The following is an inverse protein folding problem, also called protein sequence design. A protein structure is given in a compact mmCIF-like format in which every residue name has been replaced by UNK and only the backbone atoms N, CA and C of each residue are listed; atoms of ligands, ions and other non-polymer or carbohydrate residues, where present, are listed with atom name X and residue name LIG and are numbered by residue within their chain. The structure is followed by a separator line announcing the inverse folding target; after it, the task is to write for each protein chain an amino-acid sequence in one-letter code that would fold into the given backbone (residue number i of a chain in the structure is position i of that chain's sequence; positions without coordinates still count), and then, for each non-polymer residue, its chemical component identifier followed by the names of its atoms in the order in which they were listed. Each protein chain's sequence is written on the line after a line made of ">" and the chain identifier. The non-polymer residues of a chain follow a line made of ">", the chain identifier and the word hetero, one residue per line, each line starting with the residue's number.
data_IF_949608638108
#
_entry.id   IF_949608638108
#
_cell.length_a   1.000
_cell.length_b   1.000
_cell.length_c   1.000
_cell.angle_alpha   90.00
_cell.angle_beta   90.00
_cell.angle_gamma   90.00
#
_symmetry.space_group_name_H-M   'P 1'
#
loop_
_entity.id
_entity.type
_entity.pdbx_description
1 polymer ?
#
# COMPACT_ATOMS: atom_id res chain seq x y z
N UNK A 1 -4.12 -22.90 -8.98
CA UNK A 1 -4.91 -22.91 -8.16
C UNK A 1 -4.91 -22.47 -7.46
N UNK A 2 -4.94 -22.65 -6.53
CA UNK A 2 -5.47 -21.61 -5.35
C UNK A 2 -4.73 -20.12 -5.60
N UNK A 3 -3.29 -20.30 -5.90
CA UNK A 3 -3.04 -19.07 -6.47
C UNK A 3 -3.27 -18.15 -6.74
N UNK A 4 -3.80 -18.52 -7.65
CA UNK A 4 -4.34 -17.94 -9.01
C UNK A 4 -5.49 -17.08 -8.64
N UNK A 5 -6.55 -18.07 -8.21
CA UNK A 5 -7.58 -17.36 -7.66
C UNK A 5 -7.58 -16.40 -6.54
N UNK A 6 -6.68 -16.38 -5.30
CA UNK A 6 -6.53 -15.20 -4.67
C UNK A 6 -6.35 -14.16 -5.36
N UNK A 7 -5.04 -14.36 -6.23
CA UNK A 7 -4.41 -13.23 -7.28
C UNK A 7 -5.63 -12.53 -8.19
N UNK A 8 -6.26 -12.87 -8.26
CA UNK A 8 -7.42 -12.10 -9.09
C UNK A 8 -8.36 -11.56 -8.39
N UNK A 9 -8.59 -12.33 -7.18
CA UNK A 9 -10.13 -11.81 -6.50
C UNK A 9 -9.63 -11.35 -5.32
N UNK A 10 -8.29 -11.35 -4.60
CA UNK A 10 -7.82 -10.83 -3.29
C UNK A 10 -6.51 -10.07 -3.61
N UNK A 11 -6.44 -9.62 -4.50
CA UNK A 11 -5.44 -8.98 -4.41
C UNK A 11 -5.36 -7.60 -3.78
N UNK A 12 -4.48 -7.64 -2.76
CA UNK A 12 -4.73 -6.95 -1.61
C UNK A 12 -3.86 -4.96 -1.86
N UNK A 13 -4.89 -4.17 -2.06
CA UNK A 13 -4.49 -3.11 -2.45
C UNK A 13 -5.02 -2.12 -1.57
N UNK A 14 -4.36 -0.99 -1.59
CA UNK A 14 -4.20 0.19 -0.45
C UNK A 14 -5.42 1.25 -1.05
N UNK A 15 -5.55 2.50 -0.43
CA UNK A 15 -5.74 3.73 -0.58
C UNK A 15 -5.47 5.07 -0.33
N UNK A 16 -5.51 5.90 -1.47
CA UNK A 16 -4.43 7.21 -0.84
C UNK A 16 -4.22 7.52 0.70
N UNK A 17 -5.60 7.01 1.13
CA UNK A 17 -6.22 7.59 2.79
C UNK A 17 -5.65 6.68 3.65
N UNK A 18 -5.23 5.48 3.49
CA UNK A 18 -4.55 4.04 4.32
C UNK A 18 -3.40 4.81 4.80
N UNK A 19 -3.28 4.62 5.95
CA UNK A 19 -1.84 4.69 6.52
C UNK A 19 -0.85 4.07 6.45
N UNK A 20 -0.14 4.31 6.19
CA UNK A 20 1.62 3.30 6.26
C UNK A 20 1.70 2.52 7.41
N UNK A 21 1.05 2.44 8.12
CA UNK A 21 0.78 1.22 8.96
C UNK A 21 0.12 0.14 8.73
N UNK A 22 -1.15 0.97 7.98
CA UNK A 22 -2.03 -0.18 6.89
C UNK A 22 -1.39 -1.03 6.04
N UNK A 23 -0.36 -0.12 5.35
CA UNK A 23 -0.15 -1.01 4.03
C UNK A 23 1.46 -2.06 4.70
N UNK A 24 2.47 -1.48 5.95
CA UNK A 24 3.22 -1.99 6.25
C UNK A 24 2.66 -3.82 6.57
N UNK A 25 0.92 -4.05 7.35
CA UNK A 25 0.78 -4.42 7.72
C UNK A 25 0.70 -5.68 6.79
N UNK A 26 0.05 -5.38 5.49
CA UNK A 26 -0.38 -5.75 4.63
C UNK A 26 1.36 -6.40 3.69
N UNK A 27 2.31 -5.44 3.90
CA UNK A 27 3.02 -6.08 3.22
C UNK A 27 4.25 -7.24 3.90
N UNK A 28 3.79 -7.12 5.61
CA UNK A 28 4.01 -8.31 6.36
C UNK A 28 3.12 -9.33 6.42
N UNK A 29 2.11 -9.22 6.34
CA UNK A 29 0.99 -10.42 6.38
C UNK A 29 0.90 -11.42 4.74
N UNK A 30 1.40 -10.74 3.73
CA UNK A 30 1.53 -11.35 2.44
C UNK A 30 2.39 -11.39 2.21
N UNK A 31 3.63 -11.01 2.72
CA UNK A 31 5.07 -11.00 2.54
C UNK A 31 5.54 -10.80 1.05
N UNK A 32 4.92 -9.35 0.93
CA UNK A 32 5.52 -8.60 -0.34
C UNK A 32 5.97 -7.23 -0.34
N UNK A 33 6.61 -6.71 -1.09
CA UNK A 33 7.22 -5.33 -1.04
C UNK A 33 7.17 -4.24 -1.60
N UNK A 34 5.37 -4.68 -2.19
CA UNK A 34 4.84 -3.43 -3.12
C UNK A 34 3.04 -3.96 -3.28
N UNK A 35 2.75 -2.60 -2.90
CA UNK A 35 0.80 -2.89 -2.75
C UNK A 35 0.56 -1.52 -3.57
N UNK A 36 -0.57 -2.30 -4.80
CA UNK A 36 -0.67 -1.03 -5.44
C UNK A 36 -1.88 0.03 -4.76
N UNK A 37 -1.89 1.02 -4.99
CA UNK A 37 -2.66 1.91 -4.47
C UNK A 37 -4.06 2.08 -5.92
N UNK A 38 -5.37 1.78 -5.28
CA UNK A 38 -6.35 2.38 -6.17
C UNK A 38 -6.84 3.65 -5.15
N UNK A 39 -7.91 4.24 -6.28
CA UNK A 39 -8.18 5.82 -6.18
C UNK A 39 -9.23 5.20 -5.02
N UNK A 40 -9.95 4.02 -5.22
CA UNK A 40 -11.13 3.95 -4.50
C UNK A 40 -11.57 2.55 -4.42
N UNK A 41 -12.16 1.84 -3.61
CA UNK A 41 -12.52 0.24 -3.45
C UNK A 41 -13.46 -0.06 -4.67
N UNK A 42 -14.64 1.41 -5.30
CA UNK A 42 -15.47 0.76 -6.24
C UNK A 42 -14.68 0.93 -7.42
N UNK A 43 -14.28 1.80 -7.89
CA UNK A 43 -13.71 2.25 -8.77
C UNK A 43 -12.79 1.06 -9.55
N UNK A 44 -11.77 1.04 -8.65
CA UNK A 44 -10.40 -0.09 -8.40
C UNK A 44 -9.41 1.30 -9.30
N UNK A 45 -9.68 1.91 -9.44
CA UNK A 45 -8.72 2.99 -10.93
C UNK A 45 -7.36 2.52 -10.26
N UNK A 46 -6.17 2.38 -11.19
CA UNK A 46 -4.99 2.46 -9.88
C UNK A 46 -4.58 4.10 -10.20
N UNK A 47 -4.52 4.44 -9.00
CA UNK A 47 -3.60 5.53 -8.78
C UNK A 47 -2.11 5.81 -8.65
N UNK A 48 -1.44 4.65 -8.38
CA UNK A 48 -0.44 4.58 -7.95
C UNK A 48 0.24 3.15 -7.43
N UNK A 49 1.44 2.93 -6.75
CA UNK A 49 2.31 1.97 -6.32
C UNK A 49 2.97 2.69 -4.58
N UNK A 50 2.60 1.70 -3.68
CA UNK A 50 3.62 2.16 -2.53
C UNK A 50 4.20 0.98 -2.28
N UNK A 51 5.94 1.05 -2.85
CA UNK A 51 6.61 0.01 -1.71
C UNK A 51 7.59 0.43 -0.76
N UNK A 52 7.98 -1.07 0.26
CA UNK A 52 8.76 -0.99 0.91
C UNK A 52 9.71 -0.36 1.36
N UNK A 53 10.30 0.10 0.19
CA UNK A 53 11.38 1.31 0.09
C UNK A 53 11.12 2.63 0.22
N UNK A 54 9.62 2.98 -0.56
CA UNK A 54 8.91 4.35 -0.29
C UNK A 54 8.81 4.46 1.29
N UNK A 55 8.83 3.22 2.18
CA UNK A 55 7.98 3.51 3.18
C UNK A 55 8.82 3.62 4.15
N UNK A 56 10.43 2.89 4.05
CA UNK A 56 11.28 3.05 4.48
C UNK A 56 12.35 4.45 4.25
N UNK A 57 12.06 4.82 3.69
CA UNK A 57 13.24 6.12 2.72
C UNK A 57 12.15 7.40 3.00
N UNK A 58 11.17 7.43 2.31
CA UNK A 58 9.95 8.61 2.22
C UNK A 58 9.30 8.67 3.49
N UNK A 59 8.80 7.66 4.12
CA UNK A 59 7.70 8.02 5.49
C UNK A 59 8.63 8.44 6.36
N UNK A 60 9.90 7.56 6.86
CA UNK A 60 10.35 7.40 7.85
C UNK A 60 10.96 8.92 7.83
N UNK A 61 11.75 9.32 6.94
CA UNK A 61 12.42 10.87 6.98
C UNK A 61 11.44 11.89 7.04
N UNK A 62 10.14 11.80 7.53
CA UNK A 62 9.11 12.86 7.90
C UNK A 62 9.42 12.94 9.12
N UNK A 63 9.80 12.12 10.01
CA UNK A 63 9.87 12.13 11.35
C UNK A 63 8.77 12.17 11.86
N UNK A 64 7.66 11.68 11.35
CA UNK A 64 6.53 11.00 11.83
C UNK A 64 6.01 10.09 12.26
N UNK A 65 4.50 9.81 13.06
CA UNK A 65 4.35 9.02 13.52
C UNK A 65 3.79 8.06 12.90
N UNK A 66 4.12 6.23 12.58
CA UNK A 66 3.81 5.72 10.83
C UNK A 66 2.21 6.16 11.35
N UNK A 67 1.55 6.03 11.79
CA UNK A 67 -0.14 5.71 11.92
C UNK A 67 -0.88 7.58 11.51
N UNK A 68 0.36 8.49 11.39
CA UNK A 68 -0.40 9.56 10.91
C UNK A 68 0.12 10.10 9.16
N UNK A 69 0.66 9.11 8.75
CA UNK A 69 1.26 9.33 7.59
C UNK A 69 0.90 8.16 6.58
N UNK A 70 -0.41 9.23 5.63
CA UNK A 70 -0.95 8.52 4.29
C UNK A 70 -0.03 7.88 3.24
N UNK A 71 -0.81 7.01 2.70
CA UNK A 71 -0.19 6.82 1.61
C UNK A 71 -0.09 8.18 0.58
N UNK A 72 -0.42 8.26 0.36
CA UNK A 72 -0.79 9.85 -0.69
C UNK A 72 0.37 10.31 -0.41
N UNK A 73 0.90 10.60 0.79
CA UNK A 73 2.07 11.18 0.98
C UNK A 73 3.00 11.11 0.58
N UNK A 74 3.79 9.37 0.33
CA UNK A 74 4.24 8.87 0.07
C UNK A 74 4.42 7.56 -1.22
N UNK A 75 3.18 7.07 -1.68
CA UNK A 75 3.36 6.62 -2.68
C UNK A 75 3.97 7.25 -4.17
N UNK A 76 4.35 6.31 -5.32
CA UNK A 76 4.28 6.75 -6.28
C UNK A 76 3.35 6.49 -7.64
N UNK A 77 3.11 7.44 -8.09
CA UNK A 77 1.75 7.69 -8.96
C UNK A 77 2.27 6.75 -10.00
#
# INVERSE_FOLDING_TARGET
>A
MKVKKAMTSEVQCCTPFDTIVDVARMMRDTDVGAIPVIKDRESRQLAGIITDRDICCRATVTGKAPDSVRVQKVMTP
#
